data_IF_155546895811
#
_entry.id   IF_155546895811
#
_cell.length_a   1.000
_cell.length_b   1.000
_cell.length_c   1.000
_cell.angle_alpha   90.00
_cell.angle_beta   90.00
_cell.angle_gamma   90.00
#
_symmetry.space_group_name_H-M   'P 1'
#
loop_
_entity.id
_entity.type
_entity.pdbx_description
1 polymer ?
#
# COMPACT_ATOMS: atom_id res chain seq x y z
N UNK A 1 -18.71 -6.03 10.57
CA UNK A 1 -17.13 -5.10 11.28
C UNK A 1 -17.02 -4.42 10.10
N UNK A 2 -15.67 -3.34 10.21
CA UNK A 2 -15.34 -2.13 9.24
C UNK A 2 -14.63 -3.19 8.49
N UNK A 3 -14.38 -3.76 7.16
CA UNK A 3 -13.62 -4.11 6.35
C UNK A 3 -12.58 -3.55 6.27
N UNK A 4 -12.45 -2.13 6.18
CA UNK A 4 -11.79 -1.15 5.64
C UNK A 4 -10.64 -0.70 6.47
N UNK A 5 -10.91 -1.13 7.86
CA UNK A 5 -9.90 -0.23 8.68
C UNK A 5 -8.41 -0.79 8.99
N UNK A 6 -7.24 -0.17 8.55
CA UNK A 6 -6.15 -0.76 8.40
C UNK A 6 -5.76 -1.24 10.55
N UNK A 7 -5.25 -2.77 10.65
CA UNK A 7 -4.68 -3.33 11.57
C UNK A 7 -3.40 -2.99 11.42
N UNK A 8 -2.50 -2.84 12.69
CA UNK A 8 -0.98 -2.97 12.40
C UNK A 8 -0.88 -4.48 12.59
N UNK A 9 -0.88 -4.89 13.21
CA UNK A 9 -1.25 -6.78 12.73
C UNK A 9 -0.34 -6.87 11.36
N UNK A 10 -1.14 -6.36 10.42
CA UNK A 10 -0.62 -6.64 9.00
C UNK A 10 1.13 -6.46 8.68
N UNK A 11 1.98 -5.64 9.90
CA UNK A 11 3.04 -5.40 9.99
C UNK A 11 4.06 -6.61 9.92
N UNK A 12 2.87 -7.78 10.77
CA UNK A 12 3.88 -8.80 11.68
C UNK A 12 3.75 -10.11 10.28
N UNK A 13 3.38 -9.47 8.79
CA UNK A 13 3.30 -10.94 7.98
C UNK A 13 4.31 -11.47 7.71
N UNK A 14 5.03 -12.50 7.66
CA UNK A 14 6.19 -13.03 7.15
C UNK A 14 6.62 -12.41 5.50
N UNK A 15 5.64 -11.58 4.96
CA UNK A 15 6.35 -11.12 3.53
C UNK A 15 6.88 -10.14 4.01
N UNK A 16 6.56 -9.52 4.62
CA UNK A 16 7.24 -7.95 4.98
C UNK A 16 8.68 -7.90 5.91
N UNK A 17 9.74 -6.99 5.10
CA UNK A 17 10.64 -7.35 5.88
C UNK A 17 11.11 -5.80 6.78
N UNK A 18 10.26 -4.96 5.88
CA UNK A 18 10.45 -3.68 6.66
C UNK A 18 8.98 -2.76 6.75
N UNK A 19 8.43 -1.63 6.88
CA UNK A 19 7.62 -0.89 6.75
C UNK A 19 7.70 0.43 7.31
N UNK A 20 7.05 1.52 7.16
CA UNK A 20 6.83 3.05 6.90
C UNK A 20 5.97 3.24 8.04
N UNK A 21 6.01 4.33 8.60
CA UNK A 21 5.23 4.83 9.38
C UNK A 21 3.80 5.44 7.83
N UNK A 22 2.91 5.52 8.62
CA UNK A 22 1.72 6.61 7.85
C UNK A 22 2.19 7.93 7.02
N UNK A 23 2.58 8.47 6.34
CA UNK A 23 2.90 9.53 5.79
C UNK A 23 1.71 10.72 4.85
N UNK A 24 1.72 11.80 5.02
CA UNK A 24 1.05 12.83 4.01
C UNK A 24 1.07 12.00 2.67
N UNK A 25 0.52 11.82 1.69
CA UNK A 25 0.08 11.36 0.11
C UNK A 25 0.93 12.38 -0.44
N UNK A 26 1.06 13.50 -0.21
CA UNK A 26 1.97 13.96 -1.03
C UNK A 26 3.52 14.54 -0.48
N UNK A 27 4.02 13.12 0.54
CA UNK A 27 5.19 12.77 0.59
C UNK A 27 6.03 11.44 0.35
N UNK A 28 4.60 11.05 -0.44
CA UNK A 28 5.20 9.84 -1.33
C UNK A 28 6.64 9.43 -2.00
N UNK A 29 7.19 10.66 -1.96
CA UNK A 29 8.48 10.42 -2.95
C UNK A 29 9.89 10.39 -1.60
N UNK A 30 9.46 10.47 -0.82
CA UNK A 30 10.57 10.28 0.13
C UNK A 30 10.24 8.47 0.95
N UNK A 31 9.38 7.63 0.08
CA UNK A 31 9.85 6.13 0.33
C UNK A 31 10.92 5.36 -0.58
N UNK A 32 11.33 4.60 0.06
CA UNK A 32 12.70 3.93 -0.57
C UNK A 32 12.23 3.20 -1.86
N UNK A 33 13.26 2.80 -3.20
CA UNK A 33 12.66 2.68 -3.80
C UNK A 33 12.87 0.97 -3.51
N UNK A 34 12.00 0.12 -3.38
CA UNK A 34 12.19 -0.88 -2.86
C UNK A 34 10.58 -1.78 -3.62
N UNK A 35 10.91 -3.17 -4.04
CA UNK A 35 10.31 -4.23 -3.91
C UNK A 35 9.62 -4.13 -2.66
N UNK A 36 7.89 -4.36 -3.02
CA UNK A 36 6.64 -4.10 -1.75
C UNK A 36 5.13 -3.70 -2.21
N UNK A 37 4.52 -3.26 -1.05
CA UNK A 37 2.87 -3.20 -1.00
C UNK A 37 2.91 -1.71 -0.91
N UNK A 38 2.01 -1.09 -1.19
CA UNK A 38 2.20 0.48 -0.66
C UNK A 38 0.44 0.51 -0.22
N UNK A 39 0.09 1.35 0.47
CA UNK A 39 -1.09 1.62 0.78
C UNK A 39 -1.50 3.12 0.81
N UNK A 40 -2.63 2.95 0.37
CA UNK A 40 -3.73 4.62 0.44
C UNK A 40 -4.65 4.53 0.84
N UNK A 41 -5.00 5.51 2.10
CA UNK A 41 -5.77 5.50 3.31
C UNK A 41 -6.25 6.95 3.57
N UNK A 42 -7.31 6.99 3.97
CA UNK A 42 -7.69 8.29 4.66
C UNK A 42 -6.87 8.59 6.73
N UNK A 43 -7.35 9.80 6.64
CA UNK A 43 -7.06 9.91 8.09
C UNK A 43 -7.73 9.05 9.29
N UNK A 44 -8.53 8.49 8.87
CA UNK A 44 -9.12 7.32 9.93
C UNK A 44 -8.35 5.68 9.51
N UNK A 45 -7.38 5.71 9.05
CA UNK A 45 -6.90 4.57 8.14
C UNK A 45 -7.74 3.57 7.69
N UNK A 46 -9.36 4.15 6.83
CA UNK A 46 -9.53 3.60 5.85
C UNK A 46 -9.07 3.70 4.99
N UNK A 47 -8.72 2.32 4.65
CA UNK A 47 -7.70 1.77 3.34
C UNK A 47 -8.66 2.16 2.12
N UNK A 48 -8.22 3.04 1.26
CA UNK A 48 -8.93 2.98 -0.04
C UNK A 48 -7.83 2.54 -1.47
N UNK A 49 -6.57 1.94 -0.80
CA UNK A 49 -6.07 1.15 -2.50
C UNK A 49 -5.32 0.28 -1.83
N UNK A 50 -4.64 -0.57 -2.65
CA UNK A 50 -3.64 -1.05 -2.28
C UNK A 50 -2.75 -1.38 -3.80
N UNK A 51 -1.82 -1.27 -3.81
CA UNK A 51 -0.79 -1.64 -4.95
C UNK A 51 0.34 -2.32 -4.91
N UNK A 52 1.30 -2.76 -5.74
CA UNK A 52 2.30 -3.73 -5.51
C UNK A 52 3.65 -2.59 -6.27
N UNK A 53 4.72 -2.76 -5.79
CA UNK A 53 5.75 -2.46 -6.72
C UNK A 53 6.82 -3.41 -6.58
N UNK A 54 7.86 -3.58 -7.99
CA UNK A 54 8.24 -4.41 -8.38
C UNK A 54 9.91 -3.48 -7.56
N UNK A 55 10.58 -4.50 -7.52
CA UNK A 55 12.25 -3.69 -7.35
C UNK A 55 12.41 -2.69 -7.73
N UNK A 56 13.22 -1.23 -7.03
CA UNK A 56 13.53 -0.13 -7.61
C UNK A 56 12.19 1.02 -8.23
N UNK A 57 10.47 0.37 -7.94
CA UNK A 57 9.59 0.78 -8.69
C UNK A 57 8.70 1.71 -7.58
N UNK A 58 8.98 1.88 -6.58
CA UNK A 58 7.96 1.91 -5.35
C UNK A 58 7.19 3.18 -5.56
N UNK A 59 8.12 4.66 -5.76
CA UNK A 59 7.60 5.66 -6.29
C UNK A 59 7.18 5.85 -7.54
N UNK A 60 7.33 5.03 -8.68
CA UNK A 60 7.00 5.27 -9.98
C UNK A 60 5.78 4.40 -9.97
N UNK A 61 5.76 3.48 -9.23
CA UNK A 61 4.06 2.59 -9.04
C UNK A 61 3.09 3.77 -8.58
N UNK A 62 3.50 4.43 -7.72
CA UNK A 62 2.43 5.14 -6.65
C UNK A 62 2.36 6.15 -7.92
N UNK A 63 3.15 6.92 -8.07
CA UNK A 63 2.98 7.80 -9.28
C UNK A 63 1.36 7.77 -10.36
N UNK A 64 2.07 6.25 -11.00
CA UNK A 64 1.49 5.40 -11.74
C UNK A 64 -0.37 5.17 -11.25
N UNK A 65 -0.28 5.31 -9.45
CA UNK A 65 -1.36 4.76 -9.46
C UNK A 65 -2.67 5.84 -9.01
N UNK A 66 -1.90 7.53 -8.87
CA UNK A 66 -2.19 8.61 -8.84
C UNK A 66 -2.58 9.22 -10.17
N UNK A 67 -2.09 9.06 -11.56
CA UNK A 67 -2.46 8.48 -12.97
C UNK A 67 -3.76 8.02 -13.18
N UNK A 68 -3.49 7.04 -12.28
CA UNK A 68 -5.08 5.89 -12.97
C UNK A 68 -6.13 6.39 -11.72
N UNK A 69 -5.87 7.68 -11.07
CA UNK A 69 -7.04 8.04 -9.84
C UNK A 69 -7.31 6.86 -8.44
N UNK A 70 -6.24 6.13 -8.52
CA UNK A 70 -6.66 5.16 -7.43
C UNK A 70 -6.26 5.96 -5.52
N UNK A 71 -6.00 6.80 -5.65
CA UNK A 71 -6.19 7.49 -4.40
C UNK A 71 -7.39 8.33 -4.29
N UNK A 72 -8.78 7.99 -4.85
CA UNK A 72 -9.49 8.99 -4.45
C UNK A 72 -10.03 8.49 -2.84
N UNK A 73 -9.84 9.82 -2.32
CA UNK A 73 -10.69 9.79 -0.69
C UNK A 73 -9.10 9.31 0.06
N UNK A 74 -7.87 9.10 -0.57
CA UNK A 74 -6.94 8.64 0.32
C UNK A 74 -5.77 10.45 0.80
N UNK A 75 -5.74 10.85 1.77
CA UNK A 75 -4.85 11.41 2.57
C UNK A 75 -3.29 11.01 2.91
N UNK A 76 -3.20 9.45 3.21
CA UNK A 76 -2.07 8.88 3.71
C UNK A 76 -1.68 7.80 2.98
N UNK A 77 -0.52 7.72 2.74
CA UNK A 77 0.15 7.01 1.77
C UNK A 77 1.29 5.77 3.07
N UNK A 78 1.48 4.63 3.07
CA UNK A 78 2.76 3.80 3.61
C UNK A 78 3.43 2.87 2.44
N UNK A 79 4.39 2.47 3.17
CA UNK A 79 5.16 0.98 2.48
C UNK A 79 5.53 0.00 3.28
N UNK A 80 5.13 -1.39 2.78
CA UNK A 80 5.41 -2.50 3.34
C UNK A 80 6.20 -3.33 2.00
N UNK A 81 7.83 -3.00 2.59
CA UNK A 81 8.97 -4.22 1.36
C UNK A 81 8.83 -5.18 1.93
N UNK A 82 9.16 -5.97 0.70
CA UNK A 82 9.73 -7.25 0.69
C UNK A 82 11.03 -7.48 0.04
N UNK A 83 11.00 -9.03 0.45
CA UNK A 83 12.57 -9.11 -0.52
C UNK A 83 12.68 -9.49 -1.96
N UNK A 84 11.20 -9.86 -2.33
CA UNK A 84 10.86 -10.65 -3.34
C UNK A 84 9.73 -10.08 -4.20
N UNK A 85 9.63 -9.49 -5.41
CA UNK A 85 8.26 -9.83 -6.00
C UNK A 85 7.01 -10.63 -6.04
N UNK A 86 7.64 -11.55 -5.88
CA UNK A 86 6.97 -13.03 -5.74
C UNK A 86 6.33 -12.25 -3.87
N UNK A 87 7.20 -12.39 -3.08
CA UNK A 87 6.01 -12.00 -1.57
C UNK A 87 5.36 -10.64 -1.91
N UNK A 88 5.79 -9.48 -2.90
CA UNK A 88 4.96 -8.59 -2.85
C UNK A 88 3.76 -8.37 -3.31
N UNK A 89 3.56 -9.83 -4.72
CA UNK A 89 2.50 -10.15 -5.03
C UNK A 89 1.20 -10.82 -4.33
N UNK A 90 2.11 -11.76 -3.39
CA UNK A 90 1.15 -12.65 -2.33
C UNK A 90 0.85 -12.06 -0.95
N UNK A 91 1.34 -10.50 -0.50
CA UNK A 91 1.63 -9.72 0.16
C UNK A 91 -0.05 -9.06 -0.03
N UNK A 92 -0.22 -8.12 -0.83
CA UNK A 92 -0.60 -7.60 -2.42
C UNK A 92 -2.09 -8.18 -1.78
N UNK A 93 -2.32 -9.23 -2.78
CA UNK A 93 -3.50 -9.75 -2.65
C UNK A 93 -4.06 -10.59 -1.15
N UNK A 94 -3.36 -10.84 -0.18
CA UNK A 94 -3.71 -10.76 0.97
C UNK A 94 -4.21 -9.43 1.72
N UNK A 95 -3.91 -8.71 1.55
CA UNK A 95 -4.54 -6.89 2.06
C UNK A 95 -5.53 -6.57 1.43
N UNK A 96 -5.53 -7.12 -0.34
CA UNK A 96 -6.79 -6.71 -0.96
C UNK A 96 -7.75 -7.50 -0.34
N UNK A 97 -7.56 -9.09 -0.38
CA UNK A 97 -8.67 -9.98 -0.09
C UNK A 97 -9.40 -9.62 1.43
N UNK A 98 -8.23 -8.71 2.52
CA UNK A 98 -8.59 -8.43 3.86
C UNK A 98 -9.48 -7.28 4.00
N UNK A 99 -9.04 -6.54 3.26
CA UNK A 99 -9.41 -4.97 3.20
C UNK A 99 -10.89 -4.60 2.30
N UNK A 100 -10.47 -5.58 1.49
CA UNK A 100 -11.83 -5.11 -0.23
C UNK A 100 -12.05 -3.66 -0.61
N UNK A 101 -10.66 -2.84 -0.55
CA UNK A 101 -10.44 -1.73 -0.49
C UNK A 101 -11.21 -1.19 -1.77
N UNK A 102 -12.08 -0.18 -2.06
CA UNK A 102 -13.08 0.77 -3.40
C UNK A 102 -12.31 0.72 -4.85
N UNK A 103 -10.87 1.66 -4.68
CA UNK A 103 -10.42 1.53 -5.56
C UNK A 103 -9.69 0.48 -6.46
N UNK A 104 -9.44 -0.67 -5.76
CA UNK A 104 -9.23 -2.13 -6.61
C UNK A 104 -9.58 -2.11 -7.62
N UNK A 105 -11.32 -2.37 -7.00
CA UNK A 105 -11.79 -2.90 -8.62
C UNK A 105 -12.33 -1.87 -9.02
N UNK A 106 -12.35 -0.49 -9.31
CA UNK A 106 -12.40 0.64 -10.13
C UNK A 106 -11.43 0.75 -11.09
#
# INVERSE_FOLDING_TARGET
MAKMIWDNTDYGRYQVVEHTGWRDIGNYETLEERAGVYVFANVDLQVKYIGKAGPGRMVKEIESAFDRGKDYGATRVMAMYTNSDKNALSLERALIDKYEPPNNYQ
#
